data_IF_152236118317
#
_entry.id   IF_152236118317
#
_cell.length_a   1.000
_cell.length_b   1.000
_cell.length_c   1.000
_cell.angle_alpha   90.00
_cell.angle_beta   90.00
_cell.angle_gamma   90.00
#
_symmetry.space_group_name_H-M   'P 1'
#
loop_
_entity.id
_entity.type
_entity.pdbx_description
1 polymer ?
#
# COMPACT_ATOMS: atom_id res chain seq x y z
N UNK A 1 -2.49 -18.66 9.61
CA UNK A 1 -3.31 -17.48 10.28
C UNK A 1 -2.18 -16.94 10.43
N UNK A 2 -2.29 -15.47 10.60
CA UNK A 2 -1.58 -14.56 10.59
C UNK A 2 -0.66 -14.37 12.04
N UNK A 3 0.16 -14.29 12.05
CA UNK A 3 1.38 -14.74 13.63
C UNK A 3 1.28 -12.99 14.43
N UNK A 4 0.17 -13.39 14.89
CA UNK A 4 0.35 -12.15 16.21
C UNK A 4 1.17 -12.40 17.10
N UNK A 5 2.44 -10.79 16.98
CA UNK A 5 3.39 -11.10 17.90
C UNK A 5 3.25 -11.19 19.54
N UNK A 6 2.48 -10.49 19.89
CA UNK A 6 1.68 -10.85 20.67
C UNK A 6 0.32 -11.65 21.61
N UNK A 7 -0.08 -11.94 22.31
CA UNK A 7 -1.20 -12.49 22.64
C UNK A 7 -2.63 -11.67 22.33
N UNK A 8 -2.83 -10.29 22.01
CA UNK A 8 -3.66 -9.64 21.85
C UNK A 8 -3.35 -9.19 19.84
N UNK A 9 -3.82 -9.04 19.33
CA UNK A 9 -3.58 -8.58 17.45
C UNK A 9 -3.60 -7.27 18.02
N UNK A 10 -2.35 -6.32 16.98
CA UNK A 10 -2.42 -5.34 16.92
C UNK A 10 -3.64 -4.02 16.98
N UNK A 11 -5.04 -4.27 16.48
CA UNK A 11 -5.35 -3.65 16.73
C UNK A 11 -6.57 -3.31 17.82
N UNK A 12 -6.54 -4.79 18.87
CA UNK A 12 -6.85 -4.31 19.96
C UNK A 12 -6.03 -3.40 21.39
N UNK A 13 -4.67 -3.61 20.97
CA UNK A 13 -3.80 -3.24 21.37
C UNK A 13 -3.94 -1.54 20.96
N UNK A 14 -4.00 -1.45 19.73
CA UNK A 14 -4.74 0.21 19.46
C UNK A 14 -5.92 0.94 20.45
N UNK A 15 -6.67 -0.12 20.70
CA UNK A 15 -8.12 0.62 21.66
C UNK A 15 -7.09 0.49 23.16
N UNK A 16 -6.65 -0.20 23.71
CA UNK A 16 -6.05 -0.05 24.70
C UNK A 16 -5.00 1.28 25.11
N UNK A 17 -4.15 1.44 24.10
CA UNK A 17 -3.48 3.20 23.67
C UNK A 17 -4.00 3.86 23.40
N UNK A 18 -5.17 3.93 22.67
CA UNK A 18 -6.39 4.91 23.09
C UNK A 18 -6.76 5.21 24.19
N UNK A 19 -7.27 3.94 24.81
CA UNK A 19 -8.04 3.92 26.42
C UNK A 19 -6.37 4.82 27.36
N UNK A 20 -5.67 4.34 27.13
CA UNK A 20 -4.67 5.03 28.36
C UNK A 20 -4.10 6.12 27.73
N UNK A 21 -4.24 6.73 26.66
CA UNK A 21 -4.31 8.05 25.91
C UNK A 21 -5.12 9.08 26.73
N UNK A 22 -6.71 8.88 26.64
CA UNK A 22 -7.20 9.17 27.51
C UNK A 22 -7.70 10.60 26.54
N UNK A 23 -7.99 10.37 25.64
CA UNK A 23 -7.98 11.45 24.53
C UNK A 23 -9.29 11.97 24.96
N UNK A 24 -9.34 13.83 24.83
CA UNK A 24 -10.62 14.21 24.68
C UNK A 24 -11.30 14.67 23.84
N UNK A 25 -12.51 14.61 23.20
CA UNK A 25 -13.00 14.94 21.98
C UNK A 25 -12.18 16.08 21.38
N UNK A 26 -12.41 15.82 19.89
CA UNK A 26 -11.37 16.56 19.20
C UNK A 26 -9.75 16.66 19.21
N UNK A 27 -9.39 16.31 20.12
CA UNK A 27 -8.06 16.01 20.70
C UNK A 27 -6.86 15.31 19.65
N UNK A 28 -6.06 16.30 18.96
CA UNK A 28 -5.33 15.36 18.17
C UNK A 28 -3.83 14.67 18.68
N UNK A 29 -3.54 13.50 18.06
CA UNK A 29 -2.26 13.13 18.31
C UNK A 29 -1.20 12.48 17.07
N UNK A 30 -0.32 12.43 17.23
CA UNK A 30 0.35 12.08 15.94
C UNK A 30 1.38 11.11 16.44
N UNK A 31 1.61 10.06 14.99
CA UNK A 31 2.06 8.98 14.98
C UNK A 31 3.20 8.70 15.97
N UNK A 32 3.89 10.23 16.09
CA UNK A 32 5.29 9.81 16.62
C UNK A 32 4.90 9.56 18.21
N UNK A 33 3.72 9.79 18.79
CA UNK A 33 3.37 9.68 20.24
C UNK A 33 2.41 8.39 20.27
N UNK A 34 1.79 7.38 19.11
CA UNK A 34 1.48 6.43 19.12
C UNK A 34 2.85 5.55 19.22
N UNK A 35 3.32 5.31 18.26
CA UNK A 35 4.67 5.08 18.37
C UNK A 35 5.31 4.48 19.83
N UNK A 36 5.34 5.58 20.16
CA UNK A 36 6.69 6.30 21.16
C UNK A 36 5.18 5.08 22.55
N UNK A 37 4.22 5.02 22.46
CA UNK A 37 3.33 4.75 23.56
C UNK A 37 3.41 2.63 23.09
N UNK A 38 3.72 2.29 21.90
CA UNK A 38 3.54 1.00 21.57
C UNK A 38 5.19 0.78 21.92
N UNK A 39 5.94 2.12 21.44
CA UNK A 39 7.31 1.23 22.45
C UNK A 39 7.55 0.80 23.59
N UNK A 40 6.98 1.18 24.36
CA UNK A 40 6.91 1.58 25.62
C UNK A 40 6.60 0.39 26.13
N UNK A 41 5.38 -0.05 25.26
CA UNK A 41 4.40 -1.18 25.93
C UNK A 41 4.55 -2.65 24.90
N UNK A 42 4.92 -2.66 23.96
CA UNK A 42 4.73 -3.41 23.15
C UNK A 42 6.42 -3.37 22.09
N UNK A 43 7.50 -3.61 22.62
CA UNK A 43 8.81 -2.96 21.68
C UNK A 43 8.94 -3.68 20.85
N UNK A 44 8.20 -5.02 20.41
CA UNK A 44 9.07 -6.02 19.57
C UNK A 44 7.72 -5.49 17.81
N UNK A 45 6.90 -4.27 18.41
CA UNK A 45 5.54 -4.10 16.84
C UNK A 45 6.83 -3.10 16.77
N UNK A 46 6.44 -3.23 15.31
CA UNK A 46 7.71 -2.44 14.46
C UNK A 46 6.94 -0.59 13.88
N UNK A 47 7.79 0.40 13.96
CA UNK A 47 6.78 1.50 13.79
C UNK A 47 6.22 1.54 12.23
N UNK A 48 6.20 0.61 11.17
CA UNK A 48 5.91 1.05 9.77
C UNK A 48 4.12 -0.36 10.14
N UNK A 49 4.22 -1.25 10.91
CA UNK A 49 3.07 -1.82 11.24
C UNK A 49 2.12 -0.94 12.05
N UNK A 50 3.29 -0.14 12.92
CA UNK A 50 1.96 0.61 13.77
C UNK A 50 1.13 1.63 13.07
N UNK A 51 2.07 2.20 11.92
CA UNK A 51 1.53 3.41 11.01
C UNK A 51 0.79 2.71 10.25
N UNK A 52 0.78 1.69 9.50
CA UNK A 52 -0.34 0.58 8.85
C UNK A 52 -1.84 0.52 9.61
N UNK A 53 -1.46 -0.05 10.78
CA UNK A 53 -2.92 0.03 11.31
C UNK A 53 -3.20 1.39 12.12
N UNK A 54 -2.38 2.61 12.31
CA UNK A 54 -3.09 3.30 12.68
C UNK A 54 -4.21 4.16 11.30
N UNK A 55 -3.44 3.56 9.75
CA UNK A 55 -3.77 4.06 8.63
C UNK A 55 -5.34 3.13 8.62
N UNK A 56 -5.31 2.03 8.85
CA UNK A 56 -6.81 1.11 8.69
C UNK A 56 -7.50 1.44 9.73
N UNK A 57 -7.34 2.03 10.87
CA UNK A 57 -8.03 2.10 11.99
C UNK A 57 -8.70 3.57 11.71
N UNK A 58 -8.66 4.17 10.41
CA UNK A 58 -8.88 5.34 10.28
C UNK A 58 -10.14 5.75 9.09
N UNK A 59 -11.46 6.69 9.70
CA UNK A 59 -12.74 5.81 8.95
C UNK A 59 -12.30 6.89 8.16
N UNK A 60 -11.68 7.56 7.67
CA UNK A 60 -11.29 8.60 5.86
C UNK A 60 -10.54 8.04 5.45
N UNK A 61 -9.82 7.83 5.91
CA UNK A 61 -8.14 7.27 4.73
C UNK A 61 -8.96 5.69 3.90
N UNK A 62 -9.09 6.09 2.73
CA UNK A 62 -9.12 5.42 1.41
C UNK A 62 -8.39 4.02 1.81
N UNK A 63 -7.17 4.18 1.97
CA UNK A 63 -5.92 3.33 1.83
C UNK A 63 -6.64 2.33 2.54
N UNK A 64 -7.38 2.54 3.89
CA UNK A 64 -7.65 1.43 4.42
C UNK A 64 -8.84 0.25 3.38
N UNK A 65 -9.59 0.63 2.29
CA UNK A 65 -9.96 -0.47 1.50
C UNK A 65 -9.44 -1.33 1.14
N UNK A 66 -7.94 -1.32 1.13
CA UNK A 66 -7.34 -2.37 1.02
C UNK A 66 -6.84 -3.24 2.16
N UNK A 67 -7.37 -3.18 2.97
CA UNK A 67 -6.80 -3.38 4.38
C UNK A 67 -8.12 -3.10 5.11
N UNK A 68 -9.15 -4.04 4.75
CA UNK A 68 -10.50 -3.47 5.43
C UNK A 68 -10.92 -3.98 7.27
N UNK A 69 -11.54 -2.97 7.72
CA UNK A 69 -11.21 -3.26 9.00
C UNK A 69 -12.63 -4.36 9.19
N UNK A 70 -11.77 -5.43 10.43
CA UNK A 70 -12.25 -6.65 10.56
C UNK A 70 -13.70 -6.98 10.73
N UNK A 71 -14.24 -5.40 11.75
CA UNK A 71 -15.46 -4.92 12.28
C UNK A 71 -15.48 -3.96 12.48
N UNK A 72 -16.82 -3.36 12.57
CA UNK A 72 -17.43 -1.70 13.05
C UNK A 72 -16.33 -1.36 14.27
N UNK A 73 -15.99 -2.19 15.05
CA UNK A 73 -15.64 -1.76 16.07
C UNK A 73 -14.05 -1.28 15.90
N UNK A 74 -13.46 -0.99 14.99
CA UNK A 74 -12.23 -0.75 14.62
C UNK A 74 -12.24 0.65 13.58
N UNK A 75 -13.60 1.34 13.82
CA UNK A 75 -13.37 2.09 13.06
C UNK A 75 -13.35 3.75 14.34
N UNK A 76 -12.15 3.74 14.42
CA UNK A 76 -11.42 4.26 15.96
C UNK A 76 -11.22 5.80 15.56
N UNK A 77 -10.66 6.30 14.36
CA UNK A 77 -9.75 7.72 14.44
C UNK A 77 -10.32 8.05 13.48
N UNK A 78 -10.11 9.73 13.09
CA UNK A 78 -10.58 10.24 12.44
C UNK A 78 -9.03 10.76 11.68
N UNK A 79 -8.13 10.95 10.58
CA UNK A 79 -7.05 11.38 10.08
C UNK A 79 -7.54 12.67 9.16
N UNK A 80 -6.57 13.63 10.65
CA UNK A 80 -6.70 15.28 10.35
C UNK A 80 -5.66 15.87 9.48
N UNK A 81 -4.78 15.11 9.48
CA UNK A 81 -3.77 15.30 8.13
C UNK A 81 -2.42 14.25 8.36
N UNK A 82 -1.29 14.88 7.33
CA UNK A 82 -0.18 13.84 7.71
C UNK A 82 0.39 13.11 9.17
N UNK A 83 0.28 12.26 9.29
CA UNK A 83 0.48 11.40 10.80
C UNK A 83 -0.18 11.83 11.67
N UNK A 84 -1.27 12.94 11.73
CA UNK A 84 -2.00 13.43 12.79
C UNK A 84 -3.62 12.46 12.75
N UNK A 85 -3.83 12.81 13.95
CA UNK A 85 -5.38 11.62 14.11
C UNK A 85 -5.47 12.19 15.65
N UNK A 86 -7.28 12.31 15.29
CA UNK A 86 -8.43 12.40 16.48
C UNK A 86 -9.07 10.96 16.89
N UNK A 87 -9.91 11.08 17.66
CA UNK A 87 -10.87 10.20 17.69
C UNK A 87 -11.85 10.41 16.87
N UNK A 88 -12.81 9.40 16.41
CA UNK A 88 -13.43 9.53 15.20
C UNK A 88 -14.92 9.68 16.13
N UNK A 89 -15.83 10.54 15.91
CA UNK A 89 -17.04 10.87 16.27
C UNK A 89 -18.40 11.30 15.80
N UNK A 90 -18.59 9.55 16.01
CA UNK A 90 -20.28 9.58 14.85
C UNK A 90 -20.95 10.65 14.86
N UNK A 91 -21.77 10.81 13.60
CA UNK A 91 -22.88 11.84 13.66
C UNK A 91 -22.42 13.62 13.77
N UNK A 92 -20.72 13.37 13.68
CA UNK A 92 -20.17 14.70 13.26
C UNK A 92 -19.31 14.53 12.47
N UNK A 93 -18.71 13.81 12.22
CA UNK A 93 -17.91 13.03 10.94
C UNK A 93 -18.68 12.52 9.90
N UNK A 94 -18.13 12.53 8.76
CA UNK A 94 -18.55 11.12 7.24
C UNK A 94 -18.22 9.97 7.93
N UNK A 95 -19.63 9.10 7.33
CA UNK A 95 -19.94 7.53 7.56
C UNK A 95 -18.16 6.61 7.33
N UNK A 96 -17.74 6.23 7.87
CA UNK A 96 -16.40 5.30 7.83
C UNK A 96 -16.79 4.54 6.63
N UNK A 97 -15.67 4.91 5.55
CA UNK A 97 -15.15 4.41 4.12
C UNK A 97 -15.74 2.83 4.65
N UNK A 98 -16.13 2.24 4.13
CA UNK A 98 -16.34 0.66 3.69
C UNK A 98 -15.92 -0.52 2.34
N UNK A 99 -16.84 0.82 1.82
CA UNK A 99 -16.93 0.66 0.07
C UNK A 99 -16.59 1.64 -0.70
N UNK A 100 -16.06 1.35 -2.25
CA UNK A 100 -15.56 2.36 -3.13
C UNK A 100 -17.38 3.01 -3.16
N UNK A 101 -17.43 4.14 -3.06
CA UNK A 101 -18.71 4.40 -3.76
C UNK A 101 -18.28 5.44 -4.14
N UNK A 102 -18.02 5.16 -5.79
CA UNK A 102 -17.24 6.60 -6.97
C UNK A 102 -18.28 7.97 -7.06
N UNK A 103 -17.78 8.90 -6.22
CA UNK A 103 -18.47 9.74 -6.00
C UNK A 103 -17.82 11.27 -7.19
N UNK A 104 -17.63 12.21 -7.12
CA UNK A 104 -16.71 13.22 -7.52
C UNK A 104 -15.63 13.60 -7.25
N UNK A 105 -15.35 13.41 -5.35
CA UNK A 105 -13.83 13.23 -5.11
C UNK A 105 -13.83 12.56 -5.20
N UNK A 106 -14.19 11.00 -5.69
CA UNK A 106 -13.40 9.75 -5.76
C UNK A 106 -12.22 10.42 -6.75
N UNK A 107 -12.70 10.81 -7.87
CA UNK A 107 -12.16 11.20 -8.58
C UNK A 107 -11.05 12.60 -8.70
N UNK A 108 -11.51 12.81 -7.87
CA UNK A 108 -10.56 14.60 -7.61
C UNK A 108 -9.30 14.31 -6.56
N UNK A 109 -9.20 13.60 -5.88
CA UNK A 109 -8.53 13.00 -4.85
C UNK A 109 -7.22 12.48 -5.74
N UNK A 110 -7.90 11.86 -5.96
CA UNK A 110 -7.06 10.51 -7.39
C UNK A 110 -5.85 11.46 -8.64
N UNK A 111 -6.44 12.88 -8.97
CA UNK A 111 -5.95 13.69 -9.62
C UNK A 111 -4.63 14.59 -8.30
N UNK A 112 -5.20 14.99 -7.53
CA UNK A 112 -4.36 15.65 -6.50
C UNK A 112 -3.27 15.52 -5.70
N UNK A 113 -2.95 13.74 -6.32
CA UNK A 113 -1.79 13.37 -5.33
C UNK A 113 -0.43 13.87 -6.18
N UNK A 114 -0.46 14.54 -7.38
CA UNK A 114 0.50 15.54 -8.22
C UNK A 114 1.59 16.42 -7.86
N UNK A 115 0.85 17.20 -6.77
CA UNK A 115 1.02 18.92 -6.36
C UNK A 115 2.19 18.75 -5.69
N UNK A 116 2.98 17.80 -5.62
CA UNK A 116 4.31 18.43 -4.87
C UNK A 116 5.64 17.98 -5.64
N UNK A 117 6.10 18.78 -6.04
CA UNK A 117 7.63 18.62 -6.92
C UNK A 117 7.55 18.71 -7.77
N UNK A 118 7.79 19.19 -9.13
CA UNK A 118 8.59 19.63 -10.53
C UNK A 118 8.00 18.93 -11.54
N UNK A 119 7.61 20.00 -12.66
CA UNK A 119 6.69 19.78 -13.55
C UNK A 119 8.29 19.86 -14.54
N UNK A 120 8.47 18.84 -15.40
CA UNK A 120 9.03 18.30 -16.52
C UNK A 120 8.04 17.96 -17.30
N UNK A 121 7.61 18.61 -18.54
CA UNK A 121 6.33 18.04 -19.52
C UNK A 121 6.14 16.57 -19.95
N UNK A 122 6.97 15.85 -19.21
CA UNK A 122 7.51 14.33 -20.13
C UNK A 122 7.10 13.27 -19.12
N UNK A 123 5.99 12.89 -18.52
CA UNK A 123 4.99 11.94 -18.34
C UNK A 123 4.30 11.78 -17.47
N UNK A 124 2.87 12.13 -18.48
CA UNK A 124 1.56 12.25 -17.55
C UNK A 124 1.34 10.87 -17.07
N UNK A 125 1.28 10.85 -15.63
CA UNK A 125 0.92 9.36 -14.99
C UNK A 125 -1.01 9.25 -15.00
N UNK A 126 -1.11 8.81 -15.27
CA UNK A 126 -2.46 7.69 -15.57
C UNK A 126 -3.37 8.69 -15.37
N UNK A 127 -4.36 9.51 -15.93
CA UNK A 127 -5.66 10.25 -15.45
C UNK A 127 -6.55 8.75 -14.55
N UNK A 128 -7.18 9.39 -13.70
CA UNK A 128 -8.38 8.51 -12.99
C UNK A 128 -9.35 8.23 -14.11
N UNK A 129 -9.63 7.29 -14.02
CA UNK A 129 -11.04 6.83 -14.84
C UNK A 129 -10.35 6.53 -16.61
N UNK A 130 -9.25 6.61 -16.44
CA UNK A 130 -8.47 6.55 -17.99
C UNK A 130 -8.65 4.71 -18.07
N UNK A 131 -8.34 4.44 -19.24
CA UNK A 131 -8.38 2.94 -19.36
C UNK A 131 -7.29 2.42 -19.32
N UNK A 132 -5.85 3.40 -18.92
CA UNK A 132 -4.55 3.09 -18.70
C UNK A 132 -4.79 2.99 -17.08
N UNK A 133 -5.02 3.39 -16.38
CA UNK A 133 -5.71 3.74 -14.62
C UNK A 133 -6.25 2.31 -14.30
N UNK A 134 -7.29 2.13 -15.50
CA UNK A 134 -8.13 0.56 -14.56
C UNK A 134 -7.20 -0.84 -15.15
N UNK A 135 -6.13 -0.44 -16.37
CA UNK A 135 -5.07 -1.18 -16.16
C UNK A 135 -4.12 -1.54 -15.49
N UNK A 136 -3.72 -0.50 -15.07
CA UNK A 136 -2.61 -0.73 -13.65
C UNK A 136 -2.82 -1.14 -12.51
N UNK A 137 -4.45 -1.18 -12.04
CA UNK A 137 -5.23 -1.29 -10.67
C UNK A 137 -5.20 -2.95 -11.63
N UNK A 138 -5.46 -3.44 -12.38
CA UNK A 138 -5.96 -4.90 -12.53
C UNK A 138 -4.56 -5.29 -12.69
N UNK A 139 -3.44 -5.06 -13.51
CA UNK A 139 -2.27 -5.40 -13.26
C UNK A 139 -1.53 -5.31 -11.78
N UNK A 140 -1.99 -4.93 -10.97
CA UNK A 140 -1.20 -4.71 -9.65
C UNK A 140 -2.05 -5.70 -8.98
N UNK A 141 -3.75 -5.93 -9.31
CA UNK A 141 -3.92 -7.22 -8.56
C UNK A 141 -3.89 -8.27 -8.80
N UNK A 142 -3.70 -8.55 -10.39
CA UNK A 142 -3.06 -9.84 -10.63
C UNK A 142 -1.73 -10.45 -10.23
N UNK A 143 -0.98 -9.42 -10.50
CA UNK A 143 0.57 -9.59 -9.54
C UNK A 143 1.04 -9.78 -8.47
N UNK A 144 -0.23 -9.11 -7.67
CA UNK A 144 -0.34 -9.77 -6.12
C UNK A 144 -1.05 -10.69 -6.10
N UNK A 145 -1.72 -11.39 -6.65
CA UNK A 145 -2.40 -12.88 -6.27
C UNK A 145 -1.42 -13.80 -7.22
N UNK A 146 -1.09 -13.55 -8.07
CA UNK A 146 0.01 -14.23 -8.98
C UNK A 146 1.40 -13.93 -8.76
N UNK A 147 2.18 -13.67 -7.48
CA UNK A 147 3.79 -13.69 -7.14
C UNK A 147 4.57 -14.24 -7.68
N UNK A 148 3.89 -15.49 -7.49
CA UNK A 148 5.20 -16.70 -8.01
C UNK A 148 5.28 -16.57 -9.65
N UNK A 149 4.95 -15.73 -10.54
CA UNK A 149 5.50 -15.03 -12.14
C UNK A 149 6.77 -14.71 -11.83
N UNK A 150 6.33 -13.55 -10.61
CA UNK A 150 8.06 -12.46 -10.88
C UNK A 150 9.05 -13.57 -10.26
N UNK A 151 8.70 -14.24 -9.30
CA UNK A 151 9.81 -15.13 -8.68
C UNK A 151 9.31 -16.26 -7.63
N UNK A 152 9.39 -17.65 -7.95
CA UNK A 152 8.96 -18.41 -6.99
C UNK A 152 8.85 -18.41 -6.25
N UNK A 153 8.15 -18.41 -5.21
CA UNK A 153 7.98 -18.58 -3.93
C UNK A 153 7.92 -17.46 -2.66
N UNK A 154 7.54 -16.06 -3.81
CA UNK A 154 7.45 -14.49 -3.30
C UNK A 154 6.32 -14.58 -2.78
N UNK A 155 5.78 -14.11 -1.62
CA UNK A 155 4.68 -14.26 -0.75
C UNK A 155 4.21 -12.65 -0.68
N UNK A 156 3.11 -12.29 -1.06
CA UNK A 156 2.43 -11.04 -0.36
C UNK A 156 2.76 -10.96 0.99
N UNK A 157 3.66 -9.57 1.72
CA UNK A 157 3.85 -9.31 2.96
C UNK A 157 2.60 -9.50 3.75
N UNK A 158 2.66 -10.18 4.77
CA UNK A 158 1.39 -10.14 6.23
C UNK A 158 1.97 -9.61 7.54
N UNK A 159 0.88 -8.78 7.68
CA UNK A 159 0.96 -8.38 9.01
C UNK A 159 -0.30 -8.38 9.56
N UNK A 160 -0.28 -8.96 10.12
CA UNK A 160 -1.36 -9.49 10.49
C UNK A 160 -3.11 -9.55 9.97
N UNK A 161 -3.92 -8.10 9.82
CA UNK A 161 -4.77 -7.91 9.00
C UNK A 161 -4.27 -6.81 8.07
N UNK A 162 -3.48 -6.46 8.24
CA UNK A 162 -2.63 -5.66 6.94
C UNK A 162 -2.00 -6.64 6.13
N UNK A 163 -2.27 -6.20 4.46
CA UNK A 163 -1.87 -6.88 3.64
C UNK A 163 -0.37 -6.09 2.77
N UNK A 164 0.23 -6.90 2.18
CA UNK A 164 1.17 -6.26 1.53
C UNK A 164 0.85 -5.07 0.15
N UNK A 165 -0.21 -4.96 -0.06
CA UNK A 165 -1.23 -4.53 -1.40
C UNK A 165 -1.12 -3.02 -1.19
N UNK A 166 -0.63 -2.47 -2.04
CA UNK A 166 -0.76 -1.01 -1.64
C UNK A 166 -0.69 -0.49 -0.13
N UNK A 167 0.79 -1.09 -0.40
CA UNK A 167 0.93 -0.93 1.62
C UNK A 167 1.79 0.07 2.12
N UNK A 168 1.06 1.01 2.71
CA UNK A 168 1.07 2.41 3.57
C UNK A 168 2.44 2.49 3.91
N UNK A 169 2.77 3.74 3.42
CA UNK A 169 4.62 3.79 3.15
C UNK A 169 4.43 5.53 4.06
N UNK A 170 3.57 5.93 4.79
CA UNK A 170 3.50 7.05 5.61
C UNK A 170 3.54 8.42 4.31
N UNK A 171 3.09 9.37 5.32
CA UNK A 171 3.01 10.94 4.44
C UNK A 171 1.53 10.55 3.21
N UNK A 172 1.15 9.51 2.50
CA UNK A 172 -0.38 9.51 1.75
C UNK A 172 0.58 8.59 1.44
N UNK A 173 1.66 8.02 0.90
CA UNK A 173 2.46 7.60 0.21
C UNK A 173 2.33 5.88 0.55
N UNK A 174 2.02 5.09 -0.72
CA UNK A 174 2.15 4.18 -0.82
C UNK A 174 3.03 2.92 -1.91
N UNK A 175 3.45 1.59 -1.57
CA UNK A 175 4.05 0.85 -2.04
C UNK A 175 3.03 -0.07 -2.77
N UNK A 176 2.91 -0.46 -4.18
CA UNK A 176 2.41 -0.98 -5.20
C UNK A 176 1.87 -2.41 -4.56
N UNK A 177 3.43 -3.18 -4.33
CA UNK A 177 3.28 -4.50 -3.78
C UNK A 177 4.42 -4.53 -2.96
N UNK A 178 4.42 -4.99 -1.47
CA UNK A 178 5.35 -5.24 -0.67
C UNK A 178 5.06 -6.61 -0.33
N UNK A 179 6.41 -7.90 -0.56
CA UNK A 179 5.88 -9.04 -0.61
C UNK A 179 7.67 -9.54 0.45
N UNK A 180 7.94 -10.72 0.68
CA UNK A 180 8.42 -11.64 1.58
C UNK A 180 9.02 -12.50 0.38
N UNK A 181 10.15 -12.66 0.49
CA UNK A 181 11.43 -13.61 -0.67
C UNK A 181 11.18 -14.99 0.17
N UNK A 182 11.31 -16.27 -0.56
CA UNK A 182 11.83 -17.44 0.46
C UNK A 182 12.75 -17.17 1.61
N UNK A 183 13.67 -16.51 1.77
CA UNK A 183 14.50 -16.50 2.91
C UNK A 183 14.32 -15.61 3.69
N UNK A 184 13.40 -15.19 4.08
CA UNK A 184 12.66 -14.40 4.41
C UNK A 184 12.95 -12.38 4.23
N UNK A 185 13.50 -12.33 3.28
CA UNK A 185 14.31 -10.85 2.79
C UNK A 185 12.55 -10.14 2.15
N UNK A 186 12.67 -8.98 2.22
CA UNK A 186 11.88 -8.25 1.80
C UNK A 186 11.87 -7.59 0.28
N UNK A 187 10.89 -7.50 -0.22
CA UNK A 187 10.52 -7.21 -2.26
C UNK A 187 9.91 -6.52 -2.12
N UNK A 188 10.43 -5.12 -2.67
CA UNK A 188 9.16 -3.93 -2.71
C UNK A 188 8.96 -4.08 -4.24
N UNK A 189 7.84 -3.93 -4.84
CA UNK A 189 7.87 -4.01 -6.54
C UNK A 189 7.27 -2.49 -6.59
N UNK A 190 7.44 -1.55 -7.39
CA UNK A 190 6.87 -1.10 -8.26
C UNK A 190 6.39 -1.27 -9.73
N UNK A 191 4.93 -0.60 -9.94
CA UNK A 191 4.56 -1.15 -11.06
C UNK A 191 4.60 -0.15 -12.20
N UNK A 192 4.54 0.21 -13.52
CA UNK A 192 4.14 0.89 -14.59
C UNK A 192 3.30 0.39 -15.66
N UNK A 193 2.63 1.10 -15.80
CA UNK A 193 1.49 0.24 -17.34
C UNK A 193 2.45 0.82 -18.36
N UNK A 194 3.48 1.74 -18.62
CA UNK A 194 3.62 2.10 -19.68
C UNK A 194 5.38 2.02 -19.62
N UNK A 195 5.86 2.85 -20.24
CA UNK A 195 7.55 2.66 -20.74
C UNK A 195 7.99 3.27 -19.31
N UNK A 196 9.15 3.03 -18.26
CA UNK A 196 9.20 3.02 -17.21
C UNK A 196 10.38 4.51 -17.92
N UNK A 197 10.13 5.44 -16.92
CA UNK A 197 11.38 6.83 -16.54
C UNK A 197 11.95 6.44 -15.79
N UNK A 198 13.29 7.25 -15.63
CA UNK A 198 14.25 7.25 -14.21
C UNK A 198 13.41 7.64 -12.82
N UNK A 199 12.24 8.48 -12.89
CA UNK A 199 11.82 9.43 -11.57
C UNK A 199 11.80 7.66 -11.04
N UNK A 200 10.86 6.55 -11.88
CA UNK A 200 10.51 5.50 -10.85
C UNK A 200 11.31 4.81 -10.00
N UNK A 201 12.65 4.73 -10.03
CA UNK A 201 14.12 4.64 -9.62
C UNK A 201 13.99 5.19 -8.29
N UNK A 202 14.34 6.55 -8.30
CA UNK A 202 13.63 7.57 -7.22
C UNK A 202 12.83 6.95 -6.47
N UNK A 203 11.19 7.22 -6.81
CA UNK A 203 10.39 6.14 -5.83
C UNK A 203 10.40 4.96 -5.15
N UNK A 204 11.09 3.97 -6.38
CA UNK A 204 11.29 2.58 -5.41
C UNK A 204 12.38 2.64 -4.45
N UNK A 205 13.45 3.28 -4.58
CA UNK A 205 14.54 3.48 -3.60
C UNK A 205 14.06 3.94 -2.55
N UNK A 206 13.22 5.04 -2.53
CA UNK A 206 12.36 5.62 -1.25
C UNK A 206 11.78 4.83 -0.44
N UNK A 207 11.12 3.58 -1.04
CA UNK A 207 10.60 2.47 -0.75
C UNK A 207 11.10 1.35 -0.28
N UNK A 208 11.95 1.25 -0.48
CA UNK A 208 13.22 0.09 -0.15
C UNK A 208 13.77 0.37 0.27
N UNK A 209 14.00 1.82 1.49
CA UNK A 209 14.44 2.13 2.36
C UNK A 209 13.77 2.71 2.90
N UNK A 210 12.83 3.16 3.10
CA UNK A 210 11.79 3.12 4.19
C UNK A 210 11.27 1.98 5.05
N UNK A 211 11.12 0.62 4.08
CA UNK A 211 10.68 -0.67 4.27
C UNK A 211 12.15 -1.15 5.45
N UNK A 212 13.43 -0.51 5.05
CA UNK A 212 14.54 -1.25 5.45
C UNK A 212 14.68 -0.54 6.85
N UNK A 213 14.06 0.57 7.09
CA UNK A 213 13.85 2.07 8.03
C UNK A 213 12.82 1.15 9.53
N UNK A 214 11.54 0.61 8.68
CA UNK A 214 10.92 0.95 9.59
C UNK A 214 10.06 -0.25 9.71
N UNK A 215 10.47 -1.42 8.76
CA UNK A 215 9.63 -2.88 8.93
C UNK A 215 11.12 -3.70 8.99
N UNK A 216 12.38 -4.06 8.60
CA UNK A 216 12.79 -4.77 8.44
C UNK A 216 14.27 -4.76 9.76
N UNK A 217 14.11 -6.15 10.45
CA UNK A 217 15.54 -6.64 11.05
C UNK A 217 16.71 -5.94 10.67
N UNK A 218 17.48 -5.71 11.87
CA UNK A 218 19.08 -5.53 11.19
C UNK A 218 19.74 -6.84 10.61
N UNK A 219 20.09 -6.16 8.99
CA UNK A 219 20.74 -7.23 8.07
C UNK A 219 19.89 -7.94 7.61
N UNK A 220 18.59 -7.73 7.96
CA UNK A 220 17.66 -8.56 6.85
C UNK A 220 17.38 -7.97 5.34
N UNK A 221 17.94 -8.45 4.17
CA UNK A 221 17.91 -7.99 2.98
C UNK A 221 15.89 -7.26 2.07
N UNK A 222 16.37 -6.21 1.95
CA UNK A 222 15.53 -5.44 1.44
C UNK A 222 16.25 -5.29 0.03
N UNK A 223 15.11 -5.95 -1.10
CA UNK A 223 15.27 -5.13 -2.75
C UNK A 223 14.32 -4.56 -3.28
N UNK A 224 14.35 -4.24 -4.20
CA UNK A 224 13.62 -3.56 -4.73
C UNK A 224 13.07 -4.43 -6.64
N UNK A 225 12.19 -4.27 -6.99
CA UNK A 225 11.60 -4.51 -8.45
C UNK A 225 10.76 -3.59 -9.28
N UNK A 226 11.21 -3.48 -10.27
CA UNK A 226 10.39 -2.22 -11.66
C UNK A 226 10.01 -3.46 -12.09
N UNK A 227 8.28 -3.48 -12.07
CA UNK A 227 7.87 -4.14 -13.35
C UNK A 227 7.08 -2.97 -14.66
N UNK A 228 7.57 -2.81 -15.37
CA UNK A 228 6.77 -2.34 -16.46
C UNK A 228 6.74 -2.83 -17.64
N UNK A 229 5.95 -2.37 -19.14
CA UNK A 229 5.82 -2.99 -20.39
C UNK A 229 6.61 -2.84 -21.31
N UNK A 230 7.63 -2.16 -21.19
CA UNK A 230 8.76 -2.08 -21.62
C UNK A 230 9.75 -1.11 -21.26
N UNK A 231 11.34 -1.41 -21.08
CA UNK A 231 11.97 -1.14 -20.35
C UNK A 231 12.68 0.32 -21.12
N UNK A 232 12.98 1.34 -20.75
CA UNK A 232 13.84 1.82 -21.36
C UNK A 232 15.38 2.00 -21.33
N UNK A 233 16.35 2.05 -22.25
CA UNK A 233 17.25 2.30 -21.84
C UNK A 233 17.85 3.05 -21.16
N UNK A 234 17.53 4.50 -20.56
CA UNK A 234 17.54 4.92 -19.92
C UNK A 234 17.47 4.81 -18.48
N UNK A 235 15.85 4.10 -17.92
CA UNK A 235 16.13 3.10 -17.20
C UNK A 235 17.12 2.48 -16.65
N UNK A 236 17.34 1.54 -17.77
CA UNK A 236 18.67 0.17 -17.61
C UNK A 236 19.58 0.60 -17.24
N UNK A 237 19.79 1.90 -17.67
CA UNK A 237 21.37 2.46 -17.74
C UNK A 237 21.33 3.52 -15.66
N UNK A 238 20.26 3.54 -15.38
CA UNK A 238 19.69 4.52 -13.82
C UNK A 238 19.67 3.36 -13.28
N UNK A 239 19.47 2.17 -13.26
CA UNK A 239 20.04 0.80 -12.38
C UNK A 239 21.04 0.25 -12.28
N UNK A 240 21.81 0.41 -13.82
CA UNK A 240 23.01 -0.46 -13.75
C UNK A 240 23.87 -0.75 -12.75
N UNK A 241 24.18 0.27 -11.89
CA UNK A 241 24.77 0.55 -10.53
C UNK A 241 24.99 -0.07 -9.41
N UNK A 242 23.41 -0.10 -9.11
CA UNK A 242 22.31 0.01 -8.10
C UNK A 242 22.10 -1.09 -7.39
N UNK A 243 22.65 -2.22 -6.15
CA UNK A 243 22.76 -3.44 -6.08
C UNK A 243 21.22 -3.52 -6.07
N UNK A 244 20.64 -5.11 -5.71
CA UNK A 244 19.26 -5.13 -4.91
C UNK A 244 18.05 -4.83 -5.70
N UNK A 245 18.36 -4.17 -7.12
CA UNK A 245 17.40 -3.99 -8.38
C UNK A 245 17.40 -4.99 -8.94
N UNK A 246 16.07 -5.22 -9.63
CA UNK A 246 15.37 -6.04 -10.93
C UNK A 246 14.83 -4.86 -11.29
N UNK A 247 15.11 -5.84 -12.87
CA UNK A 247 13.72 -4.87 -13.79
C UNK A 247 13.09 -5.95 -14.66
N UNK A 248 12.05 -6.25 -14.77
CA UNK A 248 11.24 -6.92 -15.13
C UNK A 248 10.32 -6.01 -16.20
N UNK A 249 10.19 -6.68 -17.60
CA UNK A 249 8.90 -6.31 -18.44
C UNK A 249 8.06 -7.95 -18.48
N UNK A 250 6.52 -6.90 -18.61
CA UNK A 250 5.75 -7.82 -18.62
C UNK A 250 4.90 -7.82 -19.78
N UNK A 251 4.19 -8.93 -19.96
CA UNK A 251 2.91 -9.09 -21.71
C UNK A 251 1.89 -9.25 -21.28
N UNK A 252 0.85 -8.62 -22.06
CA UNK A 252 -0.63 -9.42 -21.95
C UNK A 252 -0.73 -9.70 -23.31
N UNK A 253 -1.06 -11.37 -22.57
CA UNK A 253 -1.84 -12.06 -24.00
C UNK A 253 -3.28 -12.51 -23.34
N UNK A 254 -4.34 -12.08 -24.52
CA UNK A 254 -5.42 -12.68 -23.99
C UNK A 254 -5.77 -13.46 -25.35
N UNK A 255 -6.94 -14.35 -25.26
CA UNK A 255 -6.74 -15.28 -26.04
C UNK A 255 -8.43 -15.63 -26.18
N UNK A 256 -9.55 -16.30 -27.26
CA UNK A 256 -10.51 -15.87 -27.32
C UNK A 256 -11.09 -17.18 -28.12
N UNK A 257 -12.11 -18.41 -28.08
CA UNK A 257 -12.16 -19.84 -28.55
C UNK A 257 -13.85 -19.04 -28.67
N UNK A 258 -13.96 -19.85 -30.00
CA UNK A 258 -15.60 -19.63 -30.54
C UNK A 258 -16.25 -20.83 -29.83
N UNK A 259 -17.12 -20.58 -29.39
CA UNK A 259 -18.39 -21.32 -28.52
C UNK A 259 -19.42 -22.04 -29.67
N UNK A 260 -20.38 -22.77 -30.33
CA UNK A 260 -21.56 -23.01 -30.41
C UNK A 260 -22.57 -22.52 -29.57
N UNK A 261 -23.22 -22.27 -30.33
CA UNK A 261 -24.52 -22.04 -29.51
C UNK A 261 -25.51 -23.22 -29.68
N UNK A 262 -25.94 -22.78 -28.75
CA UNK A 262 -27.01 -24.42 -28.08
C UNK A 262 -28.24 -24.05 -29.18
N UNK A 263 -28.76 -25.13 -29.74
CA UNK A 263 -29.59 -25.45 -30.91
C UNK A 263 -30.72 -25.44 -29.64
N UNK A 264 -31.91 -24.54 -29.57
CA UNK A 264 -33.17 -24.81 -29.44
C UNK A 264 -33.96 -25.74 -30.29
N UNK A 265 -35.17 -26.78 -29.90
CA UNK A 265 -36.12 -27.02 -30.74
C UNK A 265 -36.35 -26.09 -31.17
N UNK A 266 -37.27 -26.24 -33.13
CA UNK A 266 -38.19 -25.75 -33.42
C UNK A 266 -39.55 -26.11 -33.45
#
# INVERSE_FOLDING_TARGET
>A
MARTIYDKPTRALLKDMLSDLGLKPGQVFTTARAIQWFQEHYPKLKPGSIRAHLVQASTNDRSRLHHPATNETDDLLFKVGSGQFRLYEPGKDPAPIHELVDGDVARQEQLGEEDDDDVSPVAREAQPGSTQFALEQDLQRYLADNLHIIEPGLTLFEDEDIKGFEYPAGGGRRIDILAVDKAGGFVVLELKVEKGYDRVVGQLLRYVNWVRKELAEPGQRVRGIIVCRTMSEDLRLACASIPDIELLEYQLSVTVSRVPVLELPK
#
